data_IF_941629820018
#
_entry.id   IF_941629820018
#
_cell.length_a   1.000
_cell.length_b   1.000
_cell.length_c   1.000
_cell.angle_alpha   90.00
_cell.angle_beta   90.00
_cell.angle_gamma   90.00
#
_symmetry.space_group_name_H-M   'P 1'
#
loop_
_entity.id
_entity.type
_entity.pdbx_description
1 polymer ?
#
# COMPACT_ATOMS: atom_id res chain seq x y z
N UNK A 1 -12.68 61.62 -50.82
CA UNK A 1 -12.59 60.28 -51.43
C UNK A 1 -12.14 59.24 -50.23
N UNK A 2 -10.61 59.60 -50.09
CA UNK A 2 -9.71 59.38 -49.13
C UNK A 2 -10.60 58.60 -47.23
N UNK A 3 -11.47 59.08 -46.62
CA UNK A 3 -11.63 58.89 -45.39
C UNK A 3 -12.69 57.83 -45.21
N UNK A 4 -13.09 57.33 -46.52
CA UNK A 4 -14.53 56.31 -46.33
C UNK A 4 -13.51 54.93 -46.58
N UNK A 5 -12.42 54.71 -47.07
CA UNK A 5 -11.46 53.36 -47.15
C UNK A 5 -10.90 53.18 -46.10
N UNK A 6 -10.30 54.10 -45.02
CA UNK A 6 -9.81 53.98 -43.74
C UNK A 6 -10.34 53.21 -42.39
N UNK A 7 -11.72 53.85 -43.04
CA UNK A 7 -13.53 53.34 -42.33
C UNK A 7 -13.19 51.82 -42.20
N UNK A 8 -13.62 51.52 -43.66
CA UNK A 8 -14.23 50.59 -43.69
C UNK A 8 -13.39 49.19 -43.84
N UNK A 9 -11.94 49.60 -43.55
CA UNK A 9 -10.75 48.50 -43.36
C UNK A 9 -10.60 48.48 -41.74
N UNK A 10 -10.71 49.34 -41.21
CA UNK A 10 -10.97 49.35 -39.45
C UNK A 10 -11.68 48.48 -39.39
N UNK A 11 -13.18 48.85 -39.73
CA UNK A 11 -14.35 48.25 -39.47
C UNK A 11 -14.58 46.37 -39.75
N UNK A 12 -13.33 46.43 -41.36
CA UNK A 12 -13.37 45.08 -41.44
C UNK A 12 -12.45 44.15 -40.77
N UNK A 13 -11.66 44.91 -39.89
CA UNK A 13 -10.49 44.23 -39.20
C UNK A 13 -10.84 44.04 -37.74
N UNK A 14 -12.04 44.42 -37.14
CA UNK A 14 -13.01 44.68 -35.79
C UNK A 14 -14.10 43.70 -36.15
N UNK A 15 -14.17 42.98 -36.69
CA UNK A 15 -15.49 42.25 -37.47
C UNK A 15 -14.51 40.82 -37.34
N UNK A 16 -13.51 40.80 -38.38
CA UNK A 16 -12.73 39.71 -38.42
C UNK A 16 -12.36 39.29 -37.08
N UNK A 17 -11.84 40.15 -36.59
CA UNK A 17 -11.09 39.98 -34.39
C UNK A 17 -12.40 39.53 -33.92
N UNK A 18 -13.59 40.12 -34.24
CA UNK A 18 -14.45 39.75 -32.80
C UNK A 18 -15.04 37.89 -33.39
N UNK A 19 -15.24 37.94 -34.61
CA UNK A 19 -15.25 36.50 -35.29
C UNK A 19 -14.27 35.70 -34.95
N UNK A 20 -12.84 35.90 -34.97
CA UNK A 20 -11.94 35.10 -34.63
C UNK A 20 -11.95 34.56 -32.99
N UNK A 21 -12.21 35.84 -32.35
CA UNK A 21 -12.61 35.20 -30.37
C UNK A 21 -13.76 34.64 -30.40
N UNK A 22 -14.97 34.63 -31.42
CA UNK A 22 -16.35 34.00 -30.95
C UNK A 22 -15.97 32.15 -31.04
N UNK A 23 -15.53 32.11 -32.52
CA UNK A 23 -14.99 30.73 -32.73
C UNK A 23 -13.78 30.04 -31.81
N UNK A 24 -13.16 30.89 -30.98
CA UNK A 24 -12.57 30.39 -29.53
C UNK A 24 -13.28 29.54 -28.37
N UNK A 25 -14.59 30.13 -28.23
CA UNK A 25 -15.56 30.47 -27.28
C UNK A 25 -16.55 28.66 -26.67
N UNK A 26 -16.32 28.12 -27.92
CA UNK A 26 -17.49 27.02 -27.98
C UNK A 26 -16.86 25.44 -27.69
N UNK A 27 -15.83 25.31 -27.23
CA UNK A 27 -14.61 24.00 -26.34
C UNK A 27 -14.53 23.92 -25.36
N UNK A 28 -15.17 25.06 -24.10
CA UNK A 28 -15.28 25.06 -22.81
C UNK A 28 -16.04 24.72 -21.76
N UNK A 29 -17.86 25.23 -22.58
CA UNK A 29 -18.73 24.84 -21.91
C UNK A 29 -19.47 23.88 -21.77
N UNK A 30 -19.00 22.91 -22.78
CA UNK A 30 -19.84 21.24 -22.54
C UNK A 30 -18.88 20.67 -21.68
N UNK A 31 -17.83 20.56 -21.21
CA UNK A 31 -16.33 19.77 -21.01
C UNK A 31 -16.54 19.52 -19.41
N UNK A 32 -16.28 20.83 -19.20
CA UNK A 32 -16.54 21.29 -17.48
C UNK A 32 -17.19 21.52 -16.73
N UNK A 33 -17.84 20.33 -16.04
CA UNK A 33 -19.07 21.10 -15.09
C UNK A 33 -18.18 21.66 -14.16
N UNK A 34 -19.56 22.58 -13.57
CA UNK A 34 -18.80 23.16 -12.28
C UNK A 34 -19.50 22.21 -11.04
N UNK A 35 -18.30 21.78 -10.85
CA UNK A 35 -18.59 20.39 -9.49
C UNK A 35 -16.95 20.67 -8.96
N UNK A 36 -16.79 21.58 -8.10
CA UNK A 36 -15.72 21.67 -7.38
C UNK A 36 -14.88 20.55 -7.16
N UNK A 37 -13.25 20.59 -7.85
CA UNK A 37 -12.55 18.85 -7.94
C UNK A 37 -12.44 18.89 -6.31
N UNK A 38 -13.19 17.61 -6.10
CA UNK A 38 -12.08 17.38 -4.74
C UNK A 38 -10.47 17.20 -4.46
N UNK A 39 -10.07 18.19 -3.89
CA UNK A 39 -8.79 18.28 -3.78
C UNK A 39 -7.97 17.25 -3.14
N UNK A 40 -8.60 15.81 -2.13
CA UNK A 40 -8.48 14.89 -1.99
C UNK A 40 -7.98 13.28 -2.84
N UNK A 41 -6.75 13.18 -2.89
CA UNK A 41 -6.25 11.96 -2.78
C UNK A 41 -7.70 10.75 -3.15
N UNK A 42 -7.76 10.05 -3.72
CA UNK A 42 -8.61 8.77 -3.63
C UNK A 42 -8.13 8.16 -2.62
N UNK A 43 -8.94 7.31 -1.54
CA UNK A 43 -8.43 6.54 -0.53
C UNK A 43 -7.86 5.19 -1.28
N UNK A 44 -6.14 4.60 -1.06
CA UNK A 44 -5.82 3.78 -1.19
C UNK A 44 -5.35 2.93 -0.78
N UNK A 45 -4.65 2.06 -0.39
CA UNK A 45 -4.34 1.12 0.55
C UNK A 45 -2.21 2.21 0.80
N UNK A 46 -1.93 2.45 1.62
CA UNK A 46 -0.97 3.10 1.97
C UNK A 46 0.80 1.93 2.03
N UNK A 47 0.10 0.99 2.32
CA UNK A 47 0.82 -0.58 2.78
C UNK A 47 0.70 -1.41 1.68
N UNK A 48 0.15 -1.75 0.48
CA UNK A 48 -0.01 -2.16 -0.79
C UNK A 48 1.68 -1.97 -1.83
N UNK A 49 2.26 -3.11 -2.16
CA UNK A 49 3.57 -2.52 -3.01
C UNK A 49 4.47 -2.00 -2.58
N UNK A 50 4.44 -1.64 -1.13
CA UNK A 50 6.01 -0.62 -0.65
C UNK A 50 6.50 -1.39 -0.06
N UNK A 51 8.02 -1.25 0.69
CA UNK A 51 8.98 -1.88 0.71
C UNK A 51 8.48 -2.06 2.84
N UNK A 52 8.93 -3.69 2.86
CA UNK A 52 8.28 -4.38 4.18
C UNK A 52 9.72 -4.49 4.65
N UNK A 53 9.94 -4.88 6.02
CA UNK A 53 11.16 -5.48 6.50
C UNK A 53 10.64 -5.50 7.82
N UNK A 54 11.16 -6.93 8.19
CA UNK A 54 10.95 -7.21 9.83
C UNK A 54 12.19 -7.96 10.54
N UNK A 55 12.34 -7.66 11.71
CA UNK A 55 13.72 -7.88 12.88
C UNK A 55 14.00 -9.66 12.70
N UNK A 56 12.21 -10.09 12.78
CA UNK A 56 12.27 -11.24 12.42
C UNK A 56 11.33 -12.11 12.17
N UNK A 57 11.27 -13.40 11.47
CA UNK A 57 10.52 -13.81 10.85
C UNK A 57 10.20 -15.37 11.08
N UNK A 58 9.45 -16.41 10.71
CA UNK A 58 9.12 -17.51 10.94
C UNK A 58 9.93 -18.51 10.07
N UNK A 59 10.57 -19.47 10.64
CA UNK A 59 11.25 -20.48 8.98
C UNK A 59 12.87 -19.68 8.78
N UNK A 60 13.33 -19.11 9.55
CA UNK A 60 14.48 -18.61 9.32
C UNK A 60 15.29 -18.15 10.76
N UNK A 61 16.77 -18.39 10.21
CA UNK A 61 17.34 -18.14 11.81
C UNK A 61 17.77 -16.60 11.50
N UNK A 62 18.95 -16.55 12.03
CA UNK A 62 19.46 -14.69 11.90
C UNK A 62 19.97 -14.28 10.93
N UNK A 63 20.51 -15.48 10.35
CA UNK A 63 21.05 -15.27 8.81
C UNK A 63 20.28 -15.57 7.90
N UNK A 64 19.14 -15.82 8.11
CA UNK A 64 18.18 -15.56 7.08
C UNK A 64 18.17 -17.16 6.27
N UNK A 65 18.97 -18.20 7.07
CA UNK A 65 18.98 -19.74 6.31
C UNK A 65 17.84 -20.71 6.87
N UNK A 66 17.03 -20.85 5.92
CA UNK A 66 15.76 -21.89 6.70
C UNK A 66 15.93 -22.67 7.75
N UNK A 67 14.96 -23.26 8.39
CA UNK A 67 14.70 -23.41 9.77
C UNK A 67 13.29 -24.02 10.01
N UNK A 68 12.99 -24.65 10.86
CA UNK A 68 12.01 -25.46 10.82
C UNK A 68 11.43 -24.64 12.51
N UNK A 69 9.80 -24.39 12.54
CA UNK A 69 9.74 -23.84 13.44
C UNK A 69 8.34 -24.25 13.90
N UNK A 70 8.06 -24.94 14.82
CA UNK A 70 6.81 -25.53 15.90
C UNK A 70 5.96 -24.13 15.93
N UNK A 71 4.88 -23.58 16.17
CA UNK A 71 3.46 -22.91 16.35
C UNK A 71 2.83 -23.91 16.30
N UNK A 72 1.76 -23.06 17.40
CA UNK A 72 0.51 -23.74 18.14
C UNK A 72 -0.23 -22.74 18.48
N UNK A 73 -1.59 -22.83 18.04
CA UNK A 73 -2.78 -21.53 18.09
C UNK A 73 -3.15 -21.82 19.11
N UNK A 74 -3.43 -20.76 20.33
CA UNK A 74 -3.85 -20.98 21.46
C UNK A 74 -5.24 -21.38 21.82
N UNK A 75 -6.48 -21.04 20.43
CA UNK A 75 -7.89 -20.97 20.83
C UNK A 75 -7.90 -22.95 20.86
N UNK A 76 -7.05 -23.55 20.30
CA UNK A 76 -7.49 -24.85 20.40
C UNK A 76 -7.68 -25.57 19.11
N UNK A 77 -7.04 -26.60 18.45
CA UNK A 77 -7.47 -27.42 17.04
C UNK A 77 -9.41 -28.59 17.34
N UNK A 78 -9.45 -28.30 15.75
CA UNK A 78 -10.51 -29.04 15.94
C UNK A 78 -10.97 -30.65 16.74
N UNK A 79 -11.92 -30.34 17.10
CA UNK A 79 -12.19 -32.12 17.47
C UNK A 79 -12.27 -32.81 16.28
N UNK A 80 -12.42 -32.58 15.15
CA UNK A 80 -12.19 -33.52 14.12
C UNK A 80 -10.89 -33.34 13.15
N UNK A 81 -9.92 -32.41 13.33
CA UNK A 81 -8.64 -32.01 12.46
C UNK A 81 -7.86 -33.92 12.52
N UNK A 82 -6.59 -33.42 11.58
CA UNK A 82 -6.16 -34.42 11.76
C UNK A 82 -4.76 -34.34 12.87
N UNK A 83 -4.84 -35.66 13.85
CA UNK A 83 -4.28 -35.82 14.64
C UNK A 83 -3.00 -35.39 14.54
N UNK A 84 -2.07 -35.32 13.89
CA UNK A 84 -0.57 -35.14 13.65
C UNK A 84 -0.34 -33.31 13.79
N UNK A 85 -1.51 -33.18 13.51
CA UNK A 85 -1.42 -31.41 13.66
C UNK A 85 -2.13 -30.96 15.11
N UNK A 86 -2.55 -31.57 15.81
CA UNK A 86 -3.29 -31.35 17.44
C UNK A 86 -2.08 -32.07 18.36
N UNK A 87 -1.20 -31.22 18.71
CA UNK A 87 -0.87 -31.34 19.97
C UNK A 87 -1.37 -30.78 21.65
N UNK A 88 -1.83 -31.34 22.34
CA UNK A 88 -2.72 -31.33 23.38
C UNK A 88 -4.02 -31.09 23.36
N UNK A 89 -4.33 -31.04 22.19
CA UNK A 89 -6.02 -30.43 21.73
C UNK A 89 -5.59 -29.11 21.35
N UNK A 90 -4.10 -28.28 21.27
CA UNK A 90 -4.26 -27.12 20.40
C UNK A 90 -3.72 -27.79 18.99
N UNK A 91 -3.81 -26.65 17.91
CA UNK A 91 -3.48 -26.46 16.38
C UNK A 91 -1.90 -26.19 16.78
N UNK A 92 -1.17 -26.72 15.82
CA UNK A 92 0.21 -26.86 15.48
C UNK A 92 0.12 -27.07 14.33
N UNK A 93 1.53 -26.49 13.42
CA UNK A 93 1.82 -26.26 12.22
C UNK A 93 3.66 -26.02 12.39
N UNK A 94 3.98 -26.13 11.08
CA UNK A 94 5.66 -25.75 11.03
C UNK A 94 5.36 -24.68 9.97
N UNK A 95 6.23 -23.73 10.55
CA UNK A 95 6.75 -22.78 9.43
C UNK A 95 7.91 -22.76 9.01
N UNK A 96 8.25 -23.11 7.64
CA UNK A 96 9.60 -23.34 6.84
C UNK A 96 9.94 -22.24 5.46
N UNK A 97 11.12 -20.94 6.23
CA UNK A 97 11.10 -20.42 4.83
C UNK A 97 11.66 -20.68 3.12
N UNK A 98 11.02 -20.63 2.49
CA UNK A 98 11.34 -20.90 1.37
C UNK A 98 9.95 -22.59 0.77
N UNK A 99 9.06 -22.02 1.21
CA UNK A 99 8.49 -23.21 1.40
C UNK A 99 6.96 -22.99 1.25
N UNK A 100 5.94 -24.16 1.12
CA UNK A 100 4.34 -23.49 0.76
C UNK A 100 3.81 -23.12 2.52
N UNK A 101 5.10 -23.74 3.40
CA UNK A 101 4.26 -22.97 5.09
C UNK A 101 5.46 -21.72 5.58
N UNK A 102 5.76 -21.29 4.68
CA UNK A 102 6.44 -19.85 4.80
C UNK A 102 5.59 -18.62 4.79
N UNK A 103 6.02 -18.05 5.70
CA UNK A 103 5.06 -16.75 6.37
C UNK A 103 5.96 -15.27 6.24
N UNK A 104 6.57 -15.11 4.98
CA UNK A 104 7.77 -13.69 4.92
C UNK A 104 6.77 -12.41 4.95
N UNK A 105 7.44 -11.60 4.83
CA UNK A 105 6.81 -10.43 5.79
C UNK A 105 6.56 -9.72 4.34
N UNK A 106 6.61 -9.93 3.35
CA UNK A 106 5.80 -9.68 2.09
C UNK A 106 4.53 -10.10 2.16
N UNK A 107 3.98 -10.88 2.43
CA UNK A 107 2.65 -11.54 2.60
C UNK A 107 1.58 -10.32 3.15
N UNK A 108 1.70 -9.39 4.30
CA UNK A 108 1.45 -8.55 5.08
C UNK A 108 0.93 -7.19 3.66
N UNK A 109 1.22 -7.13 2.60
CA UNK A 109 1.62 -6.24 1.71
C UNK A 109 1.26 -6.55 0.17
N UNK A 110 0.86 -8.07 0.07
CA UNK A 110 1.05 -8.39 -1.37
C UNK A 110 -0.87 -8.03 -1.35
N UNK A 111 -1.42 -7.32 -0.79
CA UNK A 111 -2.77 -7.67 -1.37
C UNK A 111 -3.69 -8.81 -1.52
N UNK A 112 -3.07 -10.28 -0.60
CA UNK A 112 -3.41 -11.41 -0.67
C UNK A 112 -4.06 -11.66 1.05
N UNK A 113 -4.67 -12.88 1.10
CA UNK A 113 -5.41 -13.06 2.83
C UNK A 113 -3.86 -13.79 3.19
N UNK A 114 -2.71 -13.91 2.41
CA UNK A 114 -1.70 -14.81 3.11
C UNK A 114 -1.49 -13.62 4.23
N UNK A 115 -0.64 -14.34 5.47
CA UNK A 115 0.27 -13.29 6.42
C UNK A 115 1.51 -13.50 6.26
N UNK A 116 2.05 -12.57 7.29
CA UNK A 116 3.24 -12.27 7.66
C UNK A 116 3.42 -13.08 9.11
N UNK A 117 4.24 -14.33 9.86
CA UNK A 117 4.79 -14.58 11.03
C UNK A 117 5.65 -14.27 11.44
N UNK A 118 6.34 -13.86 12.77
CA UNK A 118 7.03 -13.75 13.31
C UNK A 118 7.37 -15.66 14.35
N UNK A 119 8.88 -15.71 14.81
CA UNK A 119 9.50 -16.53 15.26
C UNK A 119 8.50 -17.08 16.55
N UNK A 120 7.99 -18.26 16.67
CA UNK A 120 7.28 -18.62 18.26
C UNK A 120 8.18 -18.09 19.10
N UNK A 121 7.76 -18.27 20.49
CA UNK A 121 8.08 -17.97 22.20
C UNK A 121 9.41 -18.98 22.68
N UNK A 122 8.63 -20.40 22.07
CA UNK A 122 9.61 -21.42 22.21
C UNK A 122 10.90 -21.50 21.38
N UNK A 123 10.85 -20.71 20.86
CA UNK A 123 12.96 -20.43 20.05
C UNK A 123 13.46 -19.11 20.74
N UNK A 124 12.38 -18.42 21.86
CA UNK A 124 13.25 -17.34 21.96
C UNK A 124 12.06 -16.38 22.85
N UNK A 125 12.72 -15.48 23.80
CA UNK A 125 12.06 -14.40 24.88
C UNK A 125 12.14 -13.89 24.01
N UNK A 126 13.87 -13.05 23.45
CA UNK A 126 13.75 -12.13 22.26
C UNK A 126 12.48 -11.59 21.37
N UNK A 127 11.93 -12.60 20.79
CA UNK A 127 10.87 -12.62 20.18
C UNK A 127 9.38 -12.02 20.22
N UNK A 128 9.38 -11.61 21.85
CA UNK A 128 8.11 -11.06 22.53
C UNK A 128 7.96 -9.88 21.88
N UNK A 129 9.23 -8.93 21.63
CA UNK A 129 8.88 -8.15 20.74
C UNK A 129 9.98 -8.28 19.57
N UNK A 130 8.81 -7.46 18.21
CA UNK A 130 9.63 -7.32 16.75
C UNK A 130 9.11 -6.09 15.88
N UNK A 131 9.70 -5.49 15.50
CA UNK A 131 9.89 -4.42 14.53
C UNK A 131 9.43 -5.02 13.55
N UNK A 132 8.31 -4.72 12.77
CA UNK A 132 8.29 -4.47 11.50
C UNK A 132 7.84 -3.01 10.80
N UNK A 133 8.79 -2.75 9.38
CA UNK A 133 9.06 -1.64 9.30
C UNK A 133 8.25 -1.52 8.20
N UNK A 134 7.65 -0.44 7.54
CA UNK A 134 7.27 -0.23 6.11
C UNK A 134 7.75 1.11 5.68
N UNK A 135 8.18 1.24 4.87
CA UNK A 135 8.86 2.25 3.95
C UNK A 135 7.75 2.69 2.82
N UNK A 136 7.09 3.21 3.30
CA UNK A 136 6.24 4.69 2.44
C UNK A 136 6.18 5.16 0.70
N UNK A 137 8.01 5.49 1.14
CA UNK A 137 8.43 6.30 -0.23
C UNK A 137 7.95 7.41 -1.02
N UNK A 138 6.73 8.08 -0.08
CA UNK A 138 6.91 9.43 0.32
C UNK A 138 7.31 10.48 0.73
N UNK A 139 7.43 11.85 0.30
CA UNK A 139 8.00 12.44 0.98
C UNK A 139 7.46 13.39 2.09
N UNK A 140 7.76 13.18 3.49
CA UNK A 140 7.11 14.16 4.26
C UNK A 140 7.68 15.59 4.12
N UNK A 141 6.75 16.67 4.33
CA UNK A 141 7.18 18.04 4.74
C UNK A 141 7.81 18.28 6.29
N UNK A 142 8.20 17.24 6.80
CA UNK A 142 8.89 17.24 7.88
C UNK A 142 10.27 16.20 7.48
N UNK A 143 11.47 16.87 7.82
CA UNK A 143 12.32 15.72 7.51
C UNK A 143 12.65 14.34 8.38
N UNK A 144 11.74 13.48 8.25
CA UNK A 144 12.19 12.14 9.01
C UNK A 144 11.83 11.40 7.77
N UNK A 145 12.42 10.04 7.94
CA UNK A 145 11.52 9.08 6.38
C UNK A 145 10.62 8.79 6.73
N UNK A 146 9.90 8.93 5.85
CA UNK A 146 8.55 8.35 5.57
C UNK A 146 8.57 6.46 5.85
N UNK A 147 8.49 6.24 7.08
CA UNK A 147 8.68 5.06 7.79
C UNK A 147 8.20 4.49 8.54
N UNK A 148 7.09 3.97 8.46
CA UNK A 148 6.38 3.53 10.33
C UNK A 148 6.99 2.08 10.35
N UNK A 149 7.27 2.01 11.57
CA UNK A 149 7.82 0.97 12.55
C UNK A 149 6.41 0.59 13.86
N UNK A 150 6.12 -0.53 13.52
CA UNK A 150 4.96 -1.13 14.20
C UNK A 150 5.56 -2.44 15.48
N UNK A 151 5.90 -2.37 16.90
CA UNK A 151 6.31 -2.68 17.70
C UNK A 151 5.16 -3.65 18.54
N UNK A 152 5.17 -4.49 18.73
CA UNK A 152 4.08 -5.16 18.96
C UNK A 152 4.28 -6.81 19.78
N UNK A 153 3.72 -6.89 21.04
CA UNK A 153 3.70 -8.15 21.86
C UNK A 153 2.87 -9.18 20.99
N UNK A 154 3.40 -10.05 20.17
CA UNK A 154 2.58 -10.82 19.31
C UNK A 154 1.86 -11.89 20.30
N UNK A 155 0.64 -11.63 19.98
CA UNK A 155 -0.39 -12.59 20.27
C UNK A 155 0.00 -14.02 19.32
N UNK A 156 0.81 -15.10 19.91
CA UNK A 156 0.73 -16.03 19.62
C UNK A 156 -0.33 -17.39 19.08
#
# INVERSE_FOLDING_TARGET
>A
MARNIATAAALLWHICCTVRLLSAQDVITYGYGVNGFSLHPPYFNLAEGTKITATATCGQDESGKPVEDLYCKLVGGPVSGDPSQTIQGQYCDICKAESNKAHPSTNAIDGTERWWQSPPLSRGLEYNEVNVTLDLGQWSKRQERNTVTMSGELVQ
#
